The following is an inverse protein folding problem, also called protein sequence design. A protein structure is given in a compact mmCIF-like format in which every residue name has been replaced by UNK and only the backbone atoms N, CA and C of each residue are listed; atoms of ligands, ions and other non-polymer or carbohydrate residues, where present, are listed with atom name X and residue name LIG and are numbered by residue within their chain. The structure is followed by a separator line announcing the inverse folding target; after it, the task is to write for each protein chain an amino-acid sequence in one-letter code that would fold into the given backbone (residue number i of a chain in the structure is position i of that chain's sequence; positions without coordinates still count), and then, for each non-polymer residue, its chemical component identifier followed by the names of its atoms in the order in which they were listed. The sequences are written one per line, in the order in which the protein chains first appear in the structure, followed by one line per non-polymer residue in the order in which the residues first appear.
data_IF_475354127413
#
_entry.id   IF_475354127413
#
_cell.length_a   1.000
_cell.length_b   1.000
_cell.length_c   1.000
_cell.angle_alpha   90.00
_cell.angle_beta   90.00
_cell.angle_gamma   90.00
#
_symmetry.space_group_name_H-M   'P 1'
#
loop_
_entity.id
_entity.type
_entity.pdbx_description
1 polymer ?
#
# COMPACT_ATOMS: atom_id res chain seq x y z
N UNK A 1 21.47 -7.83 -5.31
CA UNK A 1 20.81 -8.47 -6.78
C UNK A 1 19.86 -7.53 -7.89
N UNK A 2 19.99 -8.07 -8.94
CA UNK A 2 19.15 -7.41 -9.88
C UNK A 2 17.61 -7.20 -9.56
N UNK A 3 17.23 -6.20 -10.10
CA UNK A 3 15.24 -6.75 -9.89
C UNK A 3 14.96 -7.31 -11.10
N UNK A 4 13.64 -8.32 -11.17
CA UNK A 4 12.98 -9.20 -12.14
C UNK A 4 12.79 -7.75 -13.13
N UNK A 5 13.27 -8.01 -14.60
CA UNK A 5 12.51 -6.95 -15.71
C UNK A 5 10.78 -6.35 -15.27
N UNK A 6 10.14 -7.39 -14.82
CA UNK A 6 9.18 -7.19 -14.67
C UNK A 6 8.68 -5.56 -13.07
N UNK A 7 9.56 -5.90 -12.81
CA UNK A 7 9.66 -4.41 -11.83
C UNK A 7 9.41 -3.20 -12.42
N UNK A 8 10.33 -2.67 -13.54
CA UNK A 8 10.15 -1.75 -14.69
C UNK A 8 9.37 -1.47 -15.10
N UNK A 9 8.60 -2.09 -15.07
CA UNK A 9 6.99 -1.50 -15.42
C UNK A 9 6.30 -0.52 -15.02
N UNK A 10 6.38 -0.57 -13.01
CA UNK A 10 6.01 0.63 -12.79
C UNK A 10 6.42 1.90 -13.52
N UNK A 11 7.40 2.20 -14.18
CA UNK A 11 7.36 3.71 -15.25
C UNK A 11 6.45 3.83 -16.53
N UNK A 12 5.64 2.97 -16.60
CA UNK A 12 4.05 2.75 -17.29
C UNK A 12 2.91 3.11 -16.07
N UNK A 13 3.18 2.32 -15.57
CA UNK A 13 1.84 2.33 -14.22
C UNK A 13 1.29 3.61 -13.82
N UNK A 14 2.62 3.85 -12.84
CA UNK A 14 2.40 4.73 -11.53
C UNK A 14 2.39 6.10 -12.11
N UNK A 15 2.65 6.74 -13.68
CA UNK A 15 2.09 7.97 -14.23
C UNK A 15 0.45 8.14 -14.19
N UNK A 16 0.15 6.67 -14.41
CA UNK A 16 -1.27 6.86 -14.36
C UNK A 16 -1.81 6.79 -13.73
N UNK A 17 -1.68 6.05 -11.92
CA UNK A 17 -2.44 6.26 -11.13
C UNK A 17 -3.27 7.70 -10.46
N UNK A 18 -4.89 6.97 -10.10
CA UNK A 18 -4.83 8.66 -9.49
C UNK A 18 -4.98 8.32 -7.81
N UNK A 19 -4.70 7.25 -7.74
CA UNK A 19 -4.42 7.11 -6.00
C UNK A 19 -3.38 6.34 -5.25
N UNK A 20 -2.15 6.16 -4.84
CA UNK A 20 -1.44 5.69 -4.35
C UNK A 20 -1.25 4.94 -2.55
N UNK A 21 -1.54 4.01 -2.59
CA UNK A 21 -1.97 3.16 -1.03
C UNK A 21 -0.05 2.79 -0.87
N UNK A 22 0.97 2.78 0.25
CA UNK A 22 1.64 2.52 0.49
C UNK A 22 1.72 1.72 2.29
N UNK A 23 1.81 0.73 1.95
CA UNK A 23 1.23 -0.11 3.34
C UNK A 23 2.41 -1.07 3.37
N UNK A 24 2.84 -0.85 4.86
CA UNK A 24 4.00 -1.67 5.74
C UNK A 24 5.17 -1.93 5.35
N UNK A 25 5.76 -0.61 5.06
CA UNK A 25 7.22 -0.68 4.33
C UNK A 25 8.09 0.29 4.89
N UNK A 26 9.13 0.69 5.00
CA UNK A 26 10.44 1.58 5.91
C UNK A 26 10.76 2.48 4.78
N UNK A 27 10.61 2.11 3.36
CA UNK A 27 10.58 2.92 2.43
C UNK A 27 12.53 3.07 2.39
N UNK A 28 13.75 1.95 2.65
CA UNK A 28 14.62 2.36 3.31
C UNK A 28 15.23 1.94 1.53
N UNK A 29 14.83 1.16 0.65
CA UNK A 29 15.61 0.16 0.01
C UNK A 29 15.32 0.48 -1.19
N UNK A 30 16.24 0.92 -2.15
CA UNK A 30 16.01 1.30 -3.68
C UNK A 30 16.42 0.22 -4.41
N UNK A 31 16.08 0.13 -5.61
CA UNK A 31 15.21 1.32 -6.02
C UNK A 31 13.42 1.11 -5.97
N UNK A 32 13.22 0.41 -5.05
CA UNK A 32 11.61 0.47 -4.65
C UNK A 32 10.95 1.45 -3.50
N UNK A 33 11.76 2.34 -3.00
CA UNK A 33 11.61 3.80 -2.32
C UNK A 33 11.80 4.71 -2.58
N UNK A 34 11.40 4.85 -4.09
CA UNK A 34 12.05 5.49 -5.58
C UNK A 34 10.67 5.55 -5.37
N UNK A 35 9.37 4.74 -5.67
CA UNK A 35 8.28 4.60 -6.44
C UNK A 35 7.70 5.49 -5.68
N UNK A 36 7.87 5.90 -4.00
CA UNK A 36 6.73 6.50 -3.63
C UNK A 36 6.58 7.84 -4.26
N UNK A 37 7.75 8.29 -4.87
CA UNK A 37 8.08 9.78 -5.70
C UNK A 37 7.54 9.15 -7.34
N UNK A 38 7.15 8.13 -7.46
CA UNK A 38 6.66 8.11 -8.99
C UNK A 38 5.37 8.17 -9.92
N UNK A 39 4.36 8.56 -8.58
CA UNK A 39 3.21 9.31 -8.83
C UNK A 39 3.25 10.94 -9.44
N UNK A 40 2.59 11.46 -10.21
CA UNK A 40 1.77 12.70 -10.12
C UNK A 40 1.58 13.90 -8.90
N UNK A 41 2.97 14.85 -8.94
CA UNK A 41 2.43 15.32 -7.08
C UNK A 41 0.84 16.00 -7.37
N UNK A 42 0.01 15.70 -7.95
CA UNK A 42 -1.52 16.37 -7.20
C UNK A 42 -2.27 14.69 -7.12
N UNK A 43 -1.69 13.70 -7.81
CA UNK A 43 -2.12 12.03 -7.03
C UNK A 43 -2.14 11.99 -5.28
N UNK A 44 -3.00 11.30 -4.42
CA UNK A 44 -3.30 11.55 -3.34
C UNK A 44 -2.04 10.07 -3.04
N UNK A 45 -1.41 10.08 -1.87
CA UNK A 45 -0.23 9.39 -1.56
C UNK A 45 -0.97 8.87 0.20
N UNK A 46 -1.26 7.56 0.11
CA UNK A 46 -1.93 7.28 1.65
C UNK A 46 -0.87 6.34 2.13
N UNK A 47 -0.49 6.79 3.34
CA UNK A 47 0.71 5.74 3.88
C UNK A 47 0.12 4.97 5.26
N UNK A 48 -0.33 3.60 5.04
CA UNK A 48 -0.45 2.96 5.99
C UNK A 48 0.41 2.11 6.83
N UNK A 49 1.22 2.21 8.00
CA UNK A 49 2.39 1.98 8.46
C UNK A 49 3.05 2.26 9.97
N UNK A 50 3.27 2.03 10.73
CA UNK A 50 3.41 2.01 12.07
C UNK A 50 4.23 3.40 12.23
N UNK A 51 5.09 3.63 11.69
CA UNK A 51 6.00 5.16 11.87
C UNK A 51 5.69 5.50 10.48
N UNK A 52 5.84 7.37 10.35
CA UNK A 52 6.34 7.91 9.23
C UNK A 52 7.23 7.15 8.68
N UNK A 53 7.46 7.44 7.39
CA UNK A 53 8.36 7.36 6.73
C UNK A 53 8.92 7.73 5.41
N UNK A 54 10.14 7.43 4.81
CA UNK A 54 10.60 7.76 3.63
C UNK A 54 10.26 9.68 3.49
N UNK A 55 9.52 9.72 1.95
CA UNK A 55 8.91 10.73 1.85
C UNK A 55 8.14 11.85 2.74
N UNK A 56 7.10 10.42 3.66
CA UNK A 56 6.41 11.26 4.08
C UNK A 56 6.89 11.99 5.43
N UNK A 57 8.06 11.66 5.92
CA UNK A 57 8.39 12.22 7.21
C UNK A 57 9.40 13.11 6.57
N UNK A 58 10.27 13.44 5.61
CA UNK A 58 11.08 14.54 5.34
C UNK A 58 10.35 15.14 4.44
N UNK A 59 9.43 15.00 3.08
CA UNK A 59 9.05 16.31 2.14
C UNK A 59 7.45 15.46 1.51
N UNK A 60 6.95 15.70 2.84
CA UNK A 60 5.29 15.61 2.57
C UNK A 60 4.66 16.48 1.54
N UNK A 61 3.93 15.79 1.00
CA UNK A 61 2.95 16.83 0.11
C UNK A 61 1.50 17.35 0.37
N UNK A 62 1.26 17.82 0.15
CA UNK A 62 -0.17 18.96 1.11
C UNK A 62 -0.75 17.83 0.46
N UNK A 63 -1.43 16.70 -0.17
CA UNK A 63 -2.37 15.76 -0.46
C UNK A 63 -1.63 14.47 0.01
N UNK A 64 -0.87 13.91 0.92
CA UNK A 64 0.00 12.81 1.63
C UNK A 64 -1.13 12.73 2.58
N UNK A 65 -1.66 11.66 2.96
CA UNK A 65 -2.47 11.37 4.48
C UNK A 65 -1.44 10.24 4.97
N UNK A 66 -1.37 9.92 6.38
CA UNK A 66 -0.58 8.81 6.92
C UNK A 66 -1.73 8.40 7.85
N UNK A 67 -2.01 7.14 8.07
CA UNK A 67 -2.35 6.42 9.05
C UNK A 67 -1.55 5.23 9.89
N UNK A 68 -1.31 6.00 10.94
CA UNK A 68 -0.31 5.46 12.15
C UNK A 68 -0.84 4.72 12.90
N UNK A 69 0.12 3.54 12.43
CA UNK A 69 -0.43 2.29 13.50
C UNK A 69 -0.04 0.66 13.39
N UNK A 70 -0.91 0.14 13.89
CA UNK A 70 -0.91 -1.21 13.31
C UNK A 70 -1.48 -1.59 11.59
N UNK A 71 -0.90 -2.03 11.06
CA UNK A 71 -1.19 -1.99 9.30
C UNK A 71 -3.02 -3.07 9.22
N UNK A 72 -3.05 -3.77 9.85
CA UNK A 72 -4.31 -4.66 9.62
C UNK A 72 -5.55 -3.54 9.89
N UNK A 73 -5.41 -2.65 11.39
CA UNK A 73 -6.58 -1.56 11.65
C UNK A 73 -6.34 -0.92 10.62
N UNK A 74 -5.33 -0.41 10.25
CA UNK A 74 -5.68 1.06 8.99
C UNK A 74 -6.24 0.47 7.81
N UNK A 75 -6.00 -0.84 7.47
CA UNK A 75 -6.67 -1.11 6.24
C UNK A 75 -8.04 -1.54 6.47
N UNK A 76 -8.19 -2.06 7.75
CA UNK A 76 -10.07 -2.32 8.16
C UNK A 76 -10.40 -0.91 8.20
N UNK A 77 -9.77 -0.04 8.68
CA UNK A 77 -10.49 1.50 8.33
C UNK A 77 -10.94 1.55 7.05
N UNK A 78 -10.06 1.42 6.06
CA UNK A 78 -9.88 2.28 4.79
C UNK A 78 -11.45 1.60 4.11
N UNK A 79 -11.41 -0.18 4.45
CA UNK A 79 -12.25 -1.05 4.24
C UNK A 79 -13.82 -0.62 4.71
N UNK A 80 -13.84 -0.31 5.80
CA UNK A 80 -14.84 0.23 7.14
C UNK A 80 -15.47 1.63 5.81
N UNK A 81 -14.26 2.68 5.78
CA UNK A 81 -14.76 3.94 4.99
C UNK A 81 -15.32 3.80 3.68
N UNK A 82 -15.02 2.27 3.01
CA UNK A 82 -15.29 2.24 1.84
C UNK A 82 -16.92 1.38 1.74
N UNK A 83 -17.25 0.66 2.89
CA UNK A 83 -18.35 0.21 3.05
C UNK A 83 -17.96 -1.22 2.77
N UNK A 84 -16.41 -2.00 2.65
CA UNK A 84 -16.60 -3.16 2.00
C UNK A 84 -16.35 -4.45 3.22
N UNK A 85 -16.87 -3.87 4.38
CA UNK A 85 -16.58 -4.79 5.67
C UNK A 85 -17.11 -6.28 5.45
N UNK A 86 -18.33 -6.38 5.15
CA UNK A 86 -18.74 -8.01 4.98
C UNK A 86 -18.46 -8.60 3.99
N UNK A 87 -18.15 -7.58 2.62
CA UNK A 87 -17.60 -8.35 1.55
C UNK A 87 -15.88 -8.55 1.96
N UNK A 88 -14.94 -8.39 2.12
CA UNK A 88 -13.93 -8.40 2.59
C UNK A 88 -13.57 -9.62 3.80
N UNK A 89 -14.53 -9.42 4.77
CA UNK A 89 -15.40 -10.79 5.70
C UNK A 89 -15.47 -11.91 5.25
N UNK A 90 -16.14 -11.84 4.19
CA UNK A 90 -16.20 -13.20 3.75
C UNK A 90 -15.53 -13.80 2.35
N UNK A 91 -14.52 -12.68 1.87
CA UNK A 91 -13.39 -13.04 0.91
C UNK A 91 -12.12 -13.59 2.12
N UNK A 92 -12.32 -13.26 3.09
CA UNK A 92 -11.05 -13.82 4.43
C UNK A 92 -11.68 -15.35 4.90
N UNK A 93 -12.53 -15.30 5.21
CA UNK A 93 -13.48 -16.25 5.30
C UNK A 93 -13.05 -17.93 4.25
N UNK A 94 -13.40 -17.47 3.05
CA UNK A 94 -13.25 -18.53 1.78
C UNK A 94 -11.49 -18.37 1.44
N UNK A 95 -11.11 -17.89 1.94
CA UNK A 95 -9.17 -18.09 1.59
C UNK A 95 -8.94 -18.96 2.64
N UNK A 96 -9.42 -18.35 4.09
CA UNK A 96 -8.71 -19.68 5.24
C UNK A 96 -9.32 -20.54 4.96
N UNK A 97 -10.29 -21.54 4.21
CA UNK A 97 -11.10 -22.91 4.19
C UNK A 97 -10.02 -22.97 3.35
N UNK A 98 -9.86 -22.34 2.03
CA UNK A 98 -8.47 -22.83 1.29
C UNK A 98 -7.80 -23.50 1.66
N UNK A 99 -6.81 -22.84 2.59
CA UNK A 99 -5.42 -22.81 3.31
C UNK A 99 -5.77 -24.16 4.16
N UNK A 100 -6.95 -24.36 4.55
CA UNK A 100 -7.13 -25.66 5.71
C UNK A 100 -7.18 -26.74 4.57
N UNK A 101 -7.88 -26.74 3.44
CA UNK A 101 -7.98 -27.69 2.71
C UNK A 101 -6.78 -28.31 1.89
N UNK A 102 -6.05 -27.57 2.14
CA UNK A 102 -4.12 -27.81 1.61
C UNK A 102 -3.39 -28.15 2.70
N UNK A 103 -3.19 -27.84 3.23
CA UNK A 103 -2.49 -28.11 4.78
C UNK A 103 -3.02 -29.69 5.15
N UNK A 104 -4.31 -30.43 4.39
CA UNK A 104 -4.98 -31.99 4.61
C UNK A 104 -4.95 -33.05 3.40
#
# INVERSE_FOLDING_TARGET
EELPHRFFLHLTDFPMADLLFIVGTSLEVEPFASLAGAVHGSVPRVLINRDLVGPFAVQSQHNDVAELGDVISGVEKVVELLGWKEELQELLKKEKEKLDIKEK
#
